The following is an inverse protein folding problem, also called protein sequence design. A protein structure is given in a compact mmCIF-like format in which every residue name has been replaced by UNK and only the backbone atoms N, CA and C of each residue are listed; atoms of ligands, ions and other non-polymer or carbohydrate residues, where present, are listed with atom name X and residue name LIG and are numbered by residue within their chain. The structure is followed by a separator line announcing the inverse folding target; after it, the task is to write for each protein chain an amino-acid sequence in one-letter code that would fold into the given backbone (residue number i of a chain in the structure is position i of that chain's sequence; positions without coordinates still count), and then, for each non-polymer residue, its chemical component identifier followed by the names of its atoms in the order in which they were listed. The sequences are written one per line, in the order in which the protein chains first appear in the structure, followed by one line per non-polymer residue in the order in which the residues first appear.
data_IF_646714230958
#
_entry.id   IF_646714230958
#
_cell.length_a   1.000
_cell.length_b   1.000
_cell.length_c   1.000
_cell.angle_alpha   90.00
_cell.angle_beta   90.00
_cell.angle_gamma   90.00
#
_symmetry.space_group_name_H-M   'P 1'
#
loop_
_entity.id
_entity.type
_entity.pdbx_description
1 polymer ?
#
# COMPACT_ATOMS: atom_id res chain seq x y z
N UNK A 1 -11.51 -7.46 8.92
CA UNK A 1 -11.55 -5.87 7.99
C UNK A 1 -11.12 -4.57 9.05
N UNK A 2 -10.05 -4.17 8.63
CA UNK A 2 -9.20 -2.95 9.55
C UNK A 2 -9.46 -1.87 8.99
N UNK A 3 -9.89 -0.78 9.64
CA UNK A 3 -9.80 0.45 8.96
C UNK A 3 -8.44 1.13 9.39
N UNK A 4 -7.67 1.67 8.86
CA UNK A 4 -6.12 2.76 9.31
C UNK A 4 -6.85 4.24 8.96
N UNK A 5 -7.00 4.88 9.68
CA UNK A 5 -7.17 6.42 9.84
C UNK A 5 -5.75 7.24 10.66
N UNK A 6 -4.45 6.57 11.05
CA UNK A 6 -3.72 7.69 11.80
C UNK A 6 -2.14 6.92 11.45
N UNK A 7 -1.39 7.60 11.67
CA UNK A 7 0.04 6.96 10.36
C UNK A 7 0.44 8.86 10.23
N UNK A 8 1.70 9.40 10.71
CA UNK A 8 2.14 10.90 9.93
C UNK A 8 1.81 10.37 8.71
N UNK A 9 1.66 11.98 8.48
CA UNK A 9 1.60 12.12 7.02
C UNK A 9 2.72 11.79 6.05
N UNK A 10 2.32 10.96 4.80
CA UNK A 10 3.56 10.22 4.14
C UNK A 10 3.19 11.28 3.20
N UNK A 11 3.63 12.52 3.00
CA UNK A 11 3.88 13.06 2.00
C UNK A 11 4.47 12.13 0.82
N UNK A 12 5.21 11.78 -0.82
CA UNK A 12 5.70 11.06 -1.47
C UNK A 12 6.70 10.39 -0.31
N UNK A 13 6.86 9.40 -0.29
CA UNK A 13 8.07 8.49 0.49
C UNK A 13 8.18 8.56 1.85
N UNK A 14 7.70 9.08 2.39
CA UNK A 14 7.91 8.80 4.33
C UNK A 14 8.88 7.69 4.91
N UNK A 15 10.01 7.39 4.29
CA UNK A 15 10.33 6.00 5.07
C UNK A 15 11.00 6.42 6.76
N UNK A 16 10.45 6.91 7.22
CA UNK A 16 10.68 7.72 8.79
C UNK A 16 9.45 7.29 9.86
N UNK A 17 8.34 7.17 9.41
CA UNK A 17 6.98 6.99 10.01
C UNK A 17 6.80 5.68 11.16
N UNK A 18 7.09 5.14 12.67
CA UNK A 18 6.72 4.38 12.73
C UNK A 18 5.80 3.89 13.33
N UNK A 19 4.39 5.05 12.65
CA UNK A 19 2.76 4.95 12.59
C UNK A 19 1.95 4.45 11.71
N UNK A 20 1.25 3.71 11.81
CA UNK A 20 0.11 3.32 11.37
C UNK A 20 0.32 1.74 11.56
N UNK A 21 -0.33 0.91 11.04
CA UNK A 21 -0.64 -0.48 10.94
C UNK A 21 0.77 -0.96 10.27
N UNK A 22 1.38 -1.95 11.26
CA UNK A 22 2.54 -2.96 10.94
C UNK A 22 1.57 -4.16 10.99
N UNK A 23 2.42 -4.94 9.19
CA UNK A 23 1.86 -6.74 9.61
C UNK A 23 3.03 -6.92 8.93
N UNK A 24 3.16 -7.81 10.11
CA UNK A 24 4.43 -9.05 10.30
C UNK A 24 3.58 -10.25 10.09
N UNK A 25 2.63 -10.37 10.00
CA UNK A 25 1.57 -11.34 9.51
C UNK A 25 0.76 -11.25 8.50
N UNK A 26 -0.26 -11.96 8.56
CA UNK A 26 -1.14 -11.51 7.27
C UNK A 26 -1.96 -10.92 7.90
N UNK A 27 -2.73 -9.37 7.38
CA UNK A 27 -3.48 -8.54 7.30
C UNK A 27 -4.85 -8.89 5.85
N UNK A 28 -5.87 -8.78 6.11
CA UNK A 28 -7.03 -8.91 5.43
C UNK A 28 -7.96 -7.78 4.95
N UNK A 29 -8.16 -7.37 4.24
CA UNK A 29 -9.51 -6.36 3.67
C UNK A 29 -9.03 -5.14 4.73
N UNK A 30 -8.15 -4.33 4.20
CA UNK A 30 -7.98 -3.56 4.92
C UNK A 30 -7.92 -2.04 4.23
N UNK A 31 -9.09 -1.06 4.80
CA UNK A 31 -8.95 0.00 4.60
C UNK A 31 -8.04 1.25 5.05
N UNK A 32 -7.49 1.90 3.88
CA UNK A 32 -6.22 2.97 5.05
C UNK A 32 -6.97 4.20 4.16
N UNK A 33 -7.46 5.15 4.72
CA UNK A 33 -8.04 6.22 4.80
C UNK A 33 -6.84 7.38 4.76
N UNK A 34 -7.21 8.54 4.63
CA UNK A 34 -6.20 9.63 4.31
C UNK A 34 -5.76 9.91 5.96
N UNK A 35 -4.47 9.85 5.51
CA UNK A 35 -3.50 10.08 6.95
C UNK A 35 -3.17 8.44 7.48
N UNK A 36 -3.90 7.36 6.66
CA UNK A 36 -3.61 5.97 7.24
C UNK A 36 -2.37 5.73 6.31
N UNK A 37 -1.52 4.97 7.05
CA UNK A 37 -0.72 4.04 6.63
C UNK A 37 -0.58 2.67 7.03
N UNK A 38 -0.48 1.83 6.25
CA UNK A 38 0.05 0.72 6.30
C UNK A 38 1.30 -0.24 5.95
N UNK A 39 2.04 -0.76 6.56
CA UNK A 39 3.65 -1.17 6.87
C UNK A 39 3.45 -2.53 6.51
N UNK A 40 3.89 -3.05 5.48
CA UNK A 40 3.58 -4.40 4.96
C UNK A 40 5.25 -4.99 5.15
N UNK A 41 5.54 -5.85 6.34
CA UNK A 41 6.98 -5.65 6.47
C UNK A 41 7.45 -7.06 5.63
N UNK A 42 8.69 -7.37 5.62
CA UNK A 42 9.05 -8.21 5.14
C UNK A 42 8.52 -9.87 4.55
N UNK A 43 8.40 -10.09 6.20
CA UNK A 43 7.62 -11.14 5.90
C UNK A 43 6.01 -10.97 6.15
N UNK A 44 5.40 -10.19 6.05
CA UNK A 44 4.10 -9.46 5.86
C UNK A 44 3.33 -9.62 5.03
N UNK A 45 2.15 -9.99 4.58
CA UNK A 45 1.07 -9.89 3.78
C UNK A 45 -0.04 -9.33 4.10
N UNK A 46 -0.30 -8.58 3.02
CA UNK A 46 -1.27 -7.94 3.16
C UNK A 46 -2.38 -8.39 1.62
N UNK A 47 -3.81 -8.72 1.81
CA UNK A 47 -4.75 -9.27 0.82
C UNK A 47 -5.55 -8.36 1.00
N UNK A 48 -6.61 -7.69 -0.26
CA UNK A 48 -7.71 -7.14 -0.41
C UNK A 48 -7.30 -5.72 0.37
N UNK A 49 -6.38 -5.11 0.34
CA UNK A 49 -6.62 -3.39 0.71
C UNK A 49 -6.82 -2.45 -0.14
N UNK A 50 -7.57 -1.90 0.11
CA UNK A 50 -7.92 -0.51 -0.62
C UNK A 50 -7.56 0.62 0.04
N UNK A 51 -6.64 1.91 -0.48
CA UNK A 51 -6.27 2.94 -0.20
C UNK A 51 -6.59 4.26 -1.01
N UNK A 52 -7.49 5.11 -0.31
CA UNK A 52 -8.03 6.47 -0.51
C UNK A 52 -6.77 7.18 -0.60
N UNK A 53 -7.73 8.37 -0.87
CA UNK A 53 -6.44 9.58 -1.22
C UNK A 53 -5.76 9.99 0.32
N UNK A 54 -4.67 10.45 0.29
CA UNK A 54 -4.10 10.35 1.23
C UNK A 54 -4.04 9.20 2.24
N UNK A 55 -4.06 8.10 1.80
CA UNK A 55 -3.63 6.97 2.95
C UNK A 55 -2.27 6.35 1.58
N UNK A 56 -1.57 5.68 2.31
CA UNK A 56 -0.40 5.36 1.73
C UNK A 56 -0.13 3.30 2.14
N UNK A 57 0.32 2.68 1.55
CA UNK A 57 0.64 1.09 1.56
C UNK A 57 2.12 1.39 1.34
N UNK A 58 3.04 1.36 2.41
CA UNK A 58 4.49 0.75 2.52
C UNK A 58 4.77 -1.02 2.08
N UNK A 59 5.09 -1.05 0.87
CA UNK A 59 5.28 -2.65 0.74
C UNK A 59 6.90 -3.06 0.77
N UNK A 60 7.30 -4.17 1.96
CA UNK A 60 8.37 -4.78 2.03
C UNK A 60 7.99 -6.08 1.75
N UNK A 61 7.40 -6.71 2.07
CA UNK A 61 6.58 -7.93 1.96
C UNK A 61 5.97 -8.18 0.87
N UNK A 62 4.88 -8.70 0.80
CA UNK A 62 3.94 -9.35 -0.19
C UNK A 62 2.04 -7.87 0.40
N UNK A 63 1.91 -7.44 -1.47
CA UNK A 63 0.90 -6.74 -1.44
C UNK A 63 -0.25 -7.68 -2.27
N UNK A 64 -1.11 -8.44 -2.23
CA UNK A 64 -2.05 -8.70 -2.97
C UNK A 64 -3.47 -8.24 -2.82
N UNK A 65 -4.22 -8.09 -4.42
CA UNK A 65 -5.55 -7.36 -5.04
C UNK A 65 -5.20 -6.23 -4.23
N UNK A 66 -4.76 -5.06 -4.30
CA UNK A 66 -4.50 -3.99 -3.60
C UNK A 66 -5.38 -2.83 -4.68
N UNK A 67 -6.76 -2.35 -4.27
CA UNK A 67 -7.13 -1.06 -4.76
C UNK A 67 -6.89 0.25 -4.41
N UNK A 68 -5.76 1.18 -5.02
CA UNK A 68 -6.04 2.59 -4.93
C UNK A 68 -6.68 3.28 -6.55
N UNK A 69 -7.64 4.12 -4.58
CA UNK A 69 -8.84 5.17 -5.17
C UNK A 69 -8.20 6.04 -4.83
N UNK A 70 -7.31 6.74 -5.68
CA UNK A 70 -6.66 8.00 -5.16
C UNK A 70 -5.39 8.09 -4.31
N UNK A 71 -5.25 6.99 -3.60
CA UNK A 71 -4.49 6.61 -2.86
C UNK A 71 -2.51 6.17 -3.29
N UNK A 72 -1.71 6.10 -2.33
CA UNK A 72 -0.26 5.57 -2.49
C UNK A 72 -0.31 4.14 -2.49
N UNK A 73 0.66 3.25 -3.20
CA UNK A 73 1.61 2.10 -3.22
C UNK A 73 2.76 2.37 -3.30
N UNK A 74 3.29 2.00 -2.37
CA UNK A 74 5.04 2.30 -3.00
C UNK A 74 5.71 0.45 -2.21
N UNK A 75 6.33 -0.02 -3.38
CA UNK A 75 6.73 -1.47 -3.70
C UNK A 75 8.63 -1.06 -3.42
N UNK A 76 9.10 -0.96 -2.50
CA UNK A 76 10.35 -1.31 -2.22
C UNK A 76 10.87 -2.42 -2.25
N UNK A 77 12.66 -2.07 -2.27
CA UNK A 77 13.01 -3.37 -2.59
C UNK A 77 12.79 -4.58 -1.68
N UNK A 78 12.90 -5.87 -2.34
CA UNK A 78 12.37 -7.13 -2.15
C UNK A 78 10.91 -7.28 -1.48
N UNK A 79 10.28 -5.68 -1.84
CA UNK A 79 8.21 -6.49 -2.16
C UNK A 79 7.67 -6.90 -3.03
N UNK A 80 6.65 -7.06 -3.18
CA UNK A 80 5.95 -7.94 -4.20
C UNK A 80 4.31 -6.95 -4.57
N UNK A 81 4.12 -6.55 -4.88
CA UNK A 81 2.94 -6.09 -5.13
C UNK A 81 2.14 -6.89 -6.74
N UNK A 82 0.92 -7.62 -6.19
CA UNK A 82 -0.03 -8.38 -7.10
C UNK A 82 -0.97 -8.22 -7.41
N UNK A 83 -1.57 -7.78 -8.75
CA UNK A 83 -2.84 -7.68 -8.71
C UNK A 83 -3.48 -6.12 -8.10
N UNK A 84 -2.42 -5.11 -8.52
CA UNK A 84 -2.67 -3.68 -8.23
C UNK A 84 -3.92 -3.27 -8.89
N UNK A 85 -5.11 -2.58 -8.89
CA UNK A 85 -5.86 -2.03 -9.47
C UNK A 85 -5.86 -0.47 -9.33
N UNK A 86 -5.31 0.56 -9.73
CA UNK A 86 -4.95 2.00 -9.99
C UNK A 86 -6.37 2.40 -10.53
N UNK A 87 -6.84 3.17 -9.76
CA UNK A 87 -8.08 3.76 -10.35
C UNK A 87 -7.46 6.07 -10.33
N UNK A 88 -8.40 6.15 -10.83
CA UNK A 88 -8.04 7.82 -10.86
C UNK A 88 -7.28 8.43 -9.97
N UNK A 89 -6.04 8.81 -9.85
CA UNK A 89 -5.31 9.87 -9.22
C UNK A 89 -4.59 9.10 -8.01
N UNK A 90 -4.51 7.47 -8.28
CA UNK A 90 -4.19 6.34 -7.41
C UNK A 90 -2.48 6.62 -8.11
N UNK A 91 -1.79 5.61 -6.88
CA UNK A 91 -0.31 5.66 -8.01
C UNK A 91 0.34 4.55 -7.36
N UNK A 92 0.98 3.71 -8.17
CA UNK A 92 2.07 2.66 -7.99
C UNK A 92 3.04 3.04 -7.61
N UNK A 93 4.10 3.22 -6.83
CA UNK A 93 5.90 3.36 -7.13
C UNK A 93 5.97 2.23 -6.59
N UNK A 94 6.96 1.67 -7.98
CA UNK A 94 7.71 0.52 -7.58
C UNK A 94 9.45 0.88 -7.62
N UNK A 95 9.76 1.01 -6.70
CA UNK A 95 11.12 1.41 -6.10
C UNK A 95 12.41 0.64 -6.97
N UNK A 96 13.64 0.64 -6.55
CA UNK A 96 14.87 -0.26 -7.15
C UNK A 96 14.49 -1.71 -6.49
N UNK A 97 14.31 -2.87 -7.34
CA UNK A 97 14.34 -3.98 -5.99
C UNK A 97 12.71 -4.32 -6.18
N UNK A 98 12.15 -3.93 -6.51
CA UNK A 98 10.70 -4.07 -6.33
C UNK A 98 10.08 -4.38 -7.33
N UNK A 99 8.75 -4.97 -6.84
CA UNK A 99 8.40 -6.15 -8.47
C UNK A 99 6.62 -6.18 -8.43
N UNK A 100 6.36 -5.36 -9.26
CA UNK A 100 4.90 -5.06 -9.52
C UNK A 100 4.46 -6.04 -10.75
N UNK A 101 3.44 -6.91 -10.30
CA UNK A 101 2.92 -8.24 -11.33
C UNK A 101 1.17 -8.06 -11.52
N UNK A 102 0.61 -8.10 -12.09
CA UNK A 102 -0.42 -8.16 -12.85
C UNK A 102 -0.98 -6.69 -12.74
N UNK A 103 -0.41 -5.41 -12.55
CA UNK A 103 -1.19 -4.15 -12.38
C UNK A 103 -1.88 -3.75 -13.61
N UNK A 104 -3.32 -3.34 -13.13
CA UNK A 104 -3.99 -2.51 -14.21
C UNK A 104 -4.74 -1.54 -13.49
N UNK A 105 -3.85 -0.27 -14.64
CA UNK A 105 -4.27 0.89 -14.79
C UNK A 105 -5.56 1.56 -15.42
N UNK A 106 -6.67 1.82 -14.90
CA UNK A 106 -7.71 2.10 -15.39
C UNK A 106 -7.70 3.82 -15.60
N UNK A 107 -8.07 3.88 -16.82
CA UNK A 107 -8.10 5.65 -17.30
C UNK A 107 -9.09 6.18 -16.78
N UNK A 108 -8.87 7.76 -16.49
CA UNK A 108 -9.78 8.66 -15.97
C UNK A 108 -10.81 8.59 -16.71
#
# INVERSE_FOLDING_TARGET
DTVVNTGAEGGPDAENGDTGQFVRGNAVRTTINENGRQIVAAEGTANTTVVYAGGDQTVHGHALDTTLNGGYQYVHNGGTASDTVVNSDGWQIVKEGGLADFTTVNQK
#
